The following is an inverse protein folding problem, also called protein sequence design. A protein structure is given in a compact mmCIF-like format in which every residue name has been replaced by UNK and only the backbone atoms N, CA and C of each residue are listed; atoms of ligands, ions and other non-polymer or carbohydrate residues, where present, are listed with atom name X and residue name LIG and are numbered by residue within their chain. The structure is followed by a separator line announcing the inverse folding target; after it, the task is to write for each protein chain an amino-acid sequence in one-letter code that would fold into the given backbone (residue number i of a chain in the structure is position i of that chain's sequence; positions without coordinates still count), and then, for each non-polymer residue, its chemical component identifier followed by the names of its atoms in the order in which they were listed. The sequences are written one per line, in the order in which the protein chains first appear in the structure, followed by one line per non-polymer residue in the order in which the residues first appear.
data_IF_031332709288
#
_entry.id   IF_031332709288
#
_cell.length_a   1.000
_cell.length_b   1.000
_cell.length_c   1.000
_cell.angle_alpha   90.00
_cell.angle_beta   90.00
_cell.angle_gamma   90.00
#
_symmetry.space_group_name_H-M   'P 1'
#
loop_
_entity.id
_entity.type
_entity.pdbx_description
1 polymer ?
#
# COMPACT_ATOMS: atom_id res chain seq x y z
N UNK A 1 -5.72 -22.56 -41.43
CA UNK A 1 -6.56 -21.97 -41.01
C UNK A 1 -6.16 -21.92 -39.87
N UNK A 2 -5.57 -20.41 -39.38
CA UNK A 2 -4.90 -20.29 -38.49
C UNK A 2 -5.36 -19.53 -37.65
N UNK A 3 -6.28 -19.29 -36.69
CA UNK A 3 -6.83 -18.37 -35.23
C UNK A 3 -5.55 -17.76 -34.72
N UNK A 4 -5.14 -16.81 -34.79
CA UNK A 4 -4.63 -15.89 -34.17
C UNK A 4 -5.56 -15.34 -32.81
N UNK A 5 -5.75 -16.15 -31.53
CA UNK A 5 -6.49 -15.39 -30.49
C UNK A 5 -5.31 -13.82 -30.28
N UNK A 6 -5.67 -13.16 -29.93
CA UNK A 6 -5.42 -11.90 -29.58
C UNK A 6 -5.81 -11.29 -28.19
N UNK A 7 -4.53 -11.43 -27.34
CA UNK A 7 -4.62 -11.09 -25.88
C UNK A 7 -4.61 -9.55 -25.71
N UNK A 8 -5.96 -9.35 -24.91
CA UNK A 8 -5.90 -8.19 -24.71
C UNK A 8 -5.44 -7.50 -23.76
N UNK A 9 -4.14 -6.64 -23.15
CA UNK A 9 -4.29 -6.42 -22.18
C UNK A 9 -4.96 -5.28 -22.24
N UNK A 10 -5.47 -5.61 -20.24
CA UNK A 10 -6.28 -4.34 -19.51
C UNK A 10 -5.58 -4.32 -18.34
N UNK A 11 -4.17 -3.90 -18.51
CA UNK A 11 -3.55 -3.18 -17.42
C UNK A 11 -3.68 -2.39 -16.69
N UNK A 12 -3.76 -1.25 -17.23
CA UNK A 12 -3.66 0.20 -16.93
C UNK A 12 -4.65 0.48 -16.36
N UNK A 13 -6.00 -0.09 -16.59
CA UNK A 13 -7.32 0.42 -15.81
C UNK A 13 -7.64 -0.44 -14.55
N UNK A 14 -7.13 -2.00 -14.51
CA UNK A 14 -6.84 -2.71 -13.37
C UNK A 14 -6.01 -1.89 -12.41
N UNK A 15 -4.88 -1.68 -12.97
CA UNK A 15 -3.89 -1.43 -11.83
C UNK A 15 -4.11 0.60 -11.59
N UNK A 16 -4.44 1.70 -11.79
CA UNK A 16 -4.82 2.59 -11.15
C UNK A 16 -6.51 2.41 -10.31
N UNK A 17 -7.28 1.39 -10.61
CA UNK A 17 -8.26 1.42 -9.52
C UNK A 17 -7.63 0.24 -8.79
N UNK A 18 -6.77 -0.44 -8.45
CA UNK A 18 -6.16 -1.09 -7.28
C UNK A 18 -5.60 -0.33 -6.44
N UNK A 19 -4.33 1.06 -7.17
CA UNK A 19 -3.42 1.71 -6.79
C UNK A 19 -5.15 2.59 -5.65
N UNK A 20 -5.89 2.97 -6.65
CA UNK A 20 -6.99 3.99 -6.01
C UNK A 20 -7.68 3.11 -4.65
N UNK A 21 -7.91 1.68 -4.95
CA UNK A 21 -8.78 1.12 -3.51
C UNK A 21 -7.44 1.26 -2.69
N UNK A 22 -6.00 1.03 -3.04
CA UNK A 22 -5.17 0.72 -1.69
C UNK A 22 -4.87 1.84 -1.24
N UNK A 23 -5.03 3.04 -1.67
CA UNK A 23 -4.89 4.47 -1.31
C UNK A 23 -6.58 4.84 -0.21
N UNK A 24 -7.80 4.56 -0.45
CA UNK A 24 -8.57 4.38 0.01
C UNK A 24 -8.51 3.53 1.53
N UNK A 25 -7.57 2.05 1.45
CA UNK A 25 -7.37 1.85 2.43
C UNK A 25 -6.58 2.24 3.60
N UNK A 26 -5.90 2.99 3.15
CA UNK A 26 -4.67 3.61 4.14
C UNK A 26 -5.34 4.72 4.58
N UNK A 27 -5.91 5.44 3.93
CA UNK A 27 -6.89 6.77 4.31
C UNK A 27 -7.46 6.48 5.71
N UNK A 28 -8.26 5.45 5.62
CA UNK A 28 -9.48 4.52 6.68
C UNK A 28 -8.31 4.09 7.81
N UNK A 29 -7.17 3.50 7.65
CA UNK A 29 -6.62 3.08 8.59
C UNK A 29 -5.70 3.95 9.04
N UNK A 30 -4.80 3.97 8.58
CA UNK A 30 -3.80 4.91 8.55
C UNK A 30 -3.33 6.29 8.94
N UNK A 31 -4.25 7.11 8.23
CA UNK A 31 -3.96 8.34 8.13
C UNK A 31 -3.85 9.17 10.05
N UNK A 32 -4.56 8.31 10.39
CA UNK A 32 -4.77 8.82 11.83
C UNK A 32 -3.25 9.50 12.79
N UNK A 33 -1.95 8.04 12.07
CA UNK A 33 -0.93 8.63 12.40
C UNK A 33 0.16 8.84 11.19
N UNK A 34 -0.10 8.15 10.14
CA UNK A 34 1.10 8.36 8.75
C UNK A 34 0.04 9.54 7.88
N UNK A 35 1.36 10.14 7.57
CA UNK A 35 1.20 10.97 6.28
C UNK A 35 0.75 9.99 5.18
N UNK A 36 -0.13 9.45 4.78
CA UNK A 36 0.17 8.38 3.60
C UNK A 36 -0.48 8.89 2.33
N UNK A 37 -0.23 10.62 1.97
CA UNK A 37 -0.48 11.07 0.67
C UNK A 37 1.26 11.53 0.02
N UNK A 38 1.16 12.08 -1.23
CA UNK A 38 1.98 12.60 -1.87
C UNK A 38 2.63 13.44 -1.03
N UNK A 39 2.33 13.77 0.22
CA UNK A 39 2.94 15.65 0.58
C UNK A 39 2.52 15.30 2.31
N UNK A 40 2.67 16.13 3.08
CA UNK A 40 2.78 16.53 4.59
C UNK A 40 3.43 15.71 5.29
N UNK A 41 2.96 15.98 6.72
CA UNK A 41 3.74 15.58 7.67
C UNK A 41 2.95 14.74 8.89
N UNK A 42 3.89 13.27 9.24
CA UNK A 42 2.97 12.35 10.33
C UNK A 42 2.38 13.19 11.18
N UNK A 43 1.06 13.11 11.81
CA UNK A 43 0.65 13.36 13.10
C UNK A 43 1.29 13.04 14.50
N UNK A 44 1.61 11.52 14.12
CA UNK A 44 3.16 10.89 15.32
C UNK A 44 4.61 11.19 14.74
N UNK A 45 5.53 11.25 15.69
CA UNK A 45 6.63 11.28 15.47
C UNK A 45 7.18 10.32 14.79
N UNK A 46 6.49 9.05 15.34
CA UNK A 46 7.53 7.92 15.20
C UNK A 46 6.74 7.10 13.79
N UNK A 47 5.54 7.85 13.33
CA UNK A 47 5.03 7.26 11.85
C UNK A 47 6.00 7.86 11.03
N UNK A 48 6.30 6.97 9.75
CA UNK A 48 6.94 7.68 8.58
C UNK A 48 6.11 7.62 8.00
N UNK A 49 6.20 8.79 7.01
CA UNK A 49 5.33 8.99 6.17
C UNK A 49 5.27 8.03 4.71
N UNK A 50 4.45 7.52 4.49
CA UNK A 50 4.08 6.47 3.49
C UNK A 50 5.64 6.33 1.91
N UNK A 51 5.30 7.85 1.46
CA UNK A 51 6.07 7.78 0.65
C UNK A 51 7.94 7.65 0.58
N UNK A 52 8.13 7.66 2.05
CA UNK A 52 9.68 7.36 2.41
C UNK A 52 9.43 5.92 3.26
N UNK A 53 8.63 4.91 3.04
CA UNK A 53 9.21 3.56 3.59
C UNK A 53 10.30 3.31 2.69
N UNK A 54 10.07 3.25 1.33
CA UNK A 54 10.81 2.41 0.61
C UNK A 54 12.59 2.61 0.76
N UNK A 55 12.80 3.90 2.08
CA UNK A 55 14.45 4.13 2.11
C UNK A 55 14.39 3.69 3.23
N UNK A 56 13.44 2.93 4.36
CA UNK A 56 13.73 2.47 5.69
C UNK A 56 13.69 0.97 5.51
N UNK A 57 12.52 0.69 4.32
CA UNK A 57 12.01 -1.20 4.69
C UNK A 57 11.73 -1.95 2.97
N UNK A 58 12.44 -2.44 2.30
CA UNK A 58 12.15 -3.63 1.36
C UNK A 58 10.82 -3.36 1.06
N UNK A 59 10.25 -3.66 0.32
CA UNK A 59 8.85 -3.96 -0.67
C UNK A 59 8.09 -5.01 0.26
N UNK A 60 9.26 -6.11 -0.19
CA UNK A 60 8.95 -6.85 0.71
C UNK A 60 8.70 -7.45 2.00
N UNK A 61 9.36 -7.04 2.96
CA UNK A 61 9.24 -6.69 4.27
C UNK A 61 7.88 -6.18 4.90
N UNK A 62 7.62 -4.94 4.03
CA UNK A 62 6.19 -4.06 4.51
C UNK A 62 5.12 -5.13 3.92
N UNK A 63 5.04 -5.80 2.68
CA UNK A 63 3.93 -7.27 2.68
C UNK A 63 3.85 -8.17 3.64
N UNK A 64 5.32 -8.66 4.17
CA UNK A 64 5.20 -9.78 5.26
C UNK A 64 4.77 -9.30 6.43
N UNK A 65 4.81 -8.20 7.02
CA UNK A 65 4.39 -7.10 7.69
C UNK A 65 2.77 -6.80 8.12
N UNK A 66 1.92 -6.80 6.65
CA UNK A 66 0.86 -6.51 6.22
C UNK A 66 0.02 -7.79 6.07
N UNK A 67 0.63 -8.94 5.96
CA UNK A 67 0.00 -10.52 5.69
C UNK A 67 -0.07 -10.92 7.02
N UNK A 68 1.17 -10.52 8.01
CA UNK A 68 1.07 -10.74 9.23
C UNK A 68 0.21 -10.21 10.38
N UNK A 69 -0.45 -9.20 9.95
CA UNK A 69 -1.22 -8.46 10.49
C UNK A 69 -0.16 -6.95 10.90
N UNK A 70 -0.31 -5.84 10.95
CA UNK A 70 0.35 -5.02 11.18
C UNK A 70 0.28 -4.39 12.80
N UNK A 71 1.00 -5.55 13.62
CA UNK A 71 1.25 -4.71 14.77
C UNK A 71 2.65 -5.02 14.79
N UNK A 72 3.23 -4.00 14.88
CA UNK A 72 4.39 -3.77 14.75
C UNK A 72 5.61 -3.63 16.73
N UNK A 73 4.33 -4.34 17.44
CA UNK A 73 5.10 -4.81 18.98
C UNK A 73 4.76 -3.25 19.60
N UNK A 74 4.24 -2.14 18.91
CA UNK A 74 3.61 -1.24 19.21
C UNK A 74 2.66 -1.06 19.89
N UNK A 75 1.67 -0.18 20.99
CA UNK A 75 0.76 0.14 21.43
C UNK A 75 -0.01 1.09 20.87
N UNK A 76 0.69 1.71 20.39
CA UNK A 76 -0.05 3.28 19.57
C UNK A 76 -0.05 2.80 18.14
N UNK A 77 0.32 1.76 17.56
CA UNK A 77 -0.10 0.63 16.20
C UNK A 77 -0.98 0.03 16.51
N UNK A 78 -2.26 0.33 16.05
CA UNK A 78 -3.61 -0.81 16.39
C UNK A 78 -3.30 -1.88 15.16
N UNK A 79 -3.86 -3.10 15.52
CA UNK A 79 -3.77 -4.13 14.22
C UNK A 79 -4.59 -3.72 13.39
N UNK A 80 -4.58 -4.05 12.09
CA UNK A 80 -4.41 -3.90 11.01
C UNK A 80 -4.68 -5.46 10.02
N UNK A 81 -5.80 -5.96 10.10
CA UNK A 81 -5.71 -7.39 9.55
C UNK A 81 -6.00 -7.35 7.97
N UNK A 82 -5.35 -7.28 7.05
CA UNK A 82 -5.98 -6.88 5.03
C UNK A 82 -5.75 -8.14 4.95
N UNK A 83 -6.53 -8.57 4.09
CA UNK A 83 -7.00 -9.76 2.99
C UNK A 83 -5.68 -9.58 1.75
N UNK A 84 -5.41 -10.86 1.20
CA UNK A 84 -4.18 -11.04 0.38
C UNK A 84 -4.57 -9.31 -0.76
N UNK A 85 -5.46 -9.44 -1.33
CA UNK A 85 -6.27 -8.45 -2.41
C UNK A 85 -6.16 -6.99 -1.93
N UNK A 86 -6.25 -6.91 -0.43
CA UNK A 86 -6.40 -5.64 0.14
C UNK A 86 -4.48 -5.13 0.30
N UNK A 87 -3.69 -6.34 0.41
CA UNK A 87 -2.28 -6.06 0.99
C UNK A 87 -1.30 -5.21 -0.43
N UNK A 88 -1.84 -6.15 -1.50
CA UNK A 88 -2.12 -6.09 -2.44
C UNK A 88 -1.57 -4.51 -3.42
N UNK A 89 -3.17 -3.99 -2.71
CA UNK A 89 -3.56 -2.77 -3.10
C UNK A 89 -2.78 -1.58 -2.60
N UNK A 90 -2.51 -1.79 -1.08
CA UNK A 90 -2.06 -0.88 -0.06
C UNK A 90 -0.50 -1.01 -1.08
N UNK A 91 0.34 -2.53 -1.21
CA UNK A 91 1.71 -2.30 -1.73
C UNK A 91 1.98 -1.54 -3.05
N UNK A 92 0.96 -1.38 -3.69
CA UNK A 92 0.98 -0.80 -5.42
C UNK A 92 0.73 0.81 -5.11
N UNK A 93 -0.11 1.14 -4.27
CA UNK A 93 -0.31 2.31 -3.42
C UNK A 93 1.31 2.80 -3.38
N UNK A 94 1.50 2.34 -1.43
CA UNK A 94 2.90 3.07 -1.36
C UNK A 94 3.92 2.78 -2.06
N UNK A 95 4.10 2.12 -3.24
CA UNK A 95 5.13 2.07 -4.69
C UNK A 95 5.01 3.13 -5.83
N UNK A 96 3.54 3.28 -5.63
CA UNK A 96 3.55 4.56 -6.56
C UNK A 96 3.55 5.95 -5.85
N UNK A 97 3.91 5.81 -4.53
CA UNK A 97 4.43 7.34 -3.87
C UNK A 97 5.59 7.74 -3.71
N UNK A 98 6.89 6.27 -4.04
CA UNK A 98 8.18 6.19 -3.54
C UNK A 98 8.73 6.67 -5.15
N UNK A 99 8.70 7.40 -6.08
CA UNK A 99 9.23 7.54 -7.42
C UNK A 99 10.64 8.47 -7.08
#
# INVERSE_FOLDING_TARGET
MVLALGFASSACVGEDSQIAYGKGLVEKNCARRHAVGPGGESAHPDAPPFRLLHLRYPIEDLQEALAEGMSTGHPDMPEFVASPEQIFAIIGYIQSLGR
#
